data_IF_481885566381
#
_entry.id   IF_481885566381
#
_cell.length_a   1.000
_cell.length_b   1.000
_cell.length_c   1.000
_cell.angle_alpha   90.00
_cell.angle_beta   90.00
_cell.angle_gamma   90.00
#
_symmetry.space_group_name_H-M   'P 1'
#
loop_
_entity.id
_entity.type
_entity.pdbx_description
1 polymer ?
#
# COMPACT_ATOMS: atom_id res chain seq x y z
N UNK A 1 -1.29 -9.54 8.32
CA UNK A 1 -1.96 -8.66 7.96
C UNK A 1 -3.32 -9.27 7.37
N UNK A 2 -4.67 -8.46 7.44
CA UNK A 2 -6.24 -8.56 7.17
C UNK A 2 -5.97 -9.09 5.78
N UNK A 3 -7.35 -10.76 5.51
CA UNK A 3 -7.26 -10.91 4.45
C UNK A 3 -8.07 -9.75 3.03
N UNK A 4 -8.91 -9.08 3.68
CA UNK A 4 -8.87 -7.59 3.41
C UNK A 4 -8.22 -6.76 2.84
N UNK A 5 -7.37 -6.58 3.29
CA UNK A 5 -6.02 -5.95 3.11
C UNK A 5 -5.24 -6.21 1.88
N UNK A 6 -5.23 -7.61 1.86
CA UNK A 6 -4.50 -8.10 0.73
C UNK A 6 -5.33 -8.15 -0.48
N UNK A 7 -6.33 -8.66 -0.75
CA UNK A 7 -7.49 -8.23 -1.57
C UNK A 7 -7.52 -7.06 -2.07
N UNK A 8 -7.28 -6.01 -1.40
CA UNK A 8 -7.40 -4.28 -2.02
C UNK A 8 -6.20 -4.40 -2.81
N UNK A 9 -5.11 -4.01 -2.05
CA UNK A 9 -3.53 -3.79 -2.48
C UNK A 9 -3.42 -4.89 -3.78
N UNK A 10 -4.16 -6.11 -4.00
CA UNK A 10 -3.94 -6.85 -4.92
C UNK A 10 -4.79 -6.25 -6.36
N UNK A 11 -5.76 -5.83 -6.01
CA UNK A 11 -6.79 -5.27 -6.64
C UNK A 11 -6.54 -4.05 -7.55
N UNK A 12 -5.60 -3.07 -6.65
CA UNK A 12 -5.43 -1.80 -6.79
C UNK A 12 -4.05 -1.41 -7.63
N UNK A 13 -3.32 -2.58 -7.55
CA UNK A 13 -2.12 -2.30 -8.20
C UNK A 13 -1.83 -3.49 -9.46
N UNK A 14 -2.62 -4.53 -9.36
CA UNK A 14 -3.71 -4.70 -10.73
C UNK A 14 -4.09 -3.85 -11.33
N UNK A 15 -4.80 -3.25 -11.05
CA UNK A 15 -5.64 -1.86 -11.91
C UNK A 15 -4.16 -1.10 -12.43
N UNK A 16 -3.73 -0.51 -11.36
CA UNK A 16 -2.58 0.40 -11.95
C UNK A 16 -1.86 -0.29 -12.97
N UNK A 17 -1.30 -1.16 -12.65
CA UNK A 17 -0.42 -1.85 -13.87
C UNK A 17 -1.07 -2.09 -15.03
N UNK A 18 -2.51 -2.50 -15.41
CA UNK A 18 -3.05 -2.64 -16.06
C UNK A 18 -3.11 -1.45 -17.38
N UNK A 19 -3.35 -0.35 -16.32
CA UNK A 19 -3.37 1.12 -16.85
C UNK A 19 -2.36 1.85 -17.16
N UNK A 20 -1.20 2.04 -16.78
CA UNK A 20 0.02 1.93 -16.72
C UNK A 20 0.72 1.47 -18.16
N UNK A 21 0.10 0.10 -18.63
CA UNK A 21 0.42 -0.96 -19.98
C UNK A 21 -0.85 -0.64 -20.89
N UNK A 22 -1.36 -0.19 -20.71
CA UNK A 22 -2.52 0.37 -21.72
C UNK A 22 -2.44 0.43 -23.53
N UNK A 23 -1.02 1.31 -23.50
CA UNK A 23 -1.16 1.59 -24.87
C UNK A 23 0.12 0.05 -25.49
N UNK A 24 0.34 -0.99 -24.35
CA UNK A 24 1.13 -1.85 -24.94
C UNK A 24 0.49 -2.99 -25.79
N UNK A 25 1.45 -3.52 -26.42
CA UNK A 25 0.82 -4.37 -27.03
C UNK A 25 0.55 -5.84 -26.42
N UNK A 26 -0.41 -6.11 -26.95
CA UNK A 26 -1.73 -7.51 -25.63
C UNK A 26 -0.82 -9.22 -26.28
N UNK A 27 0.63 -8.97 -26.52
CA UNK A 27 1.31 -10.51 -26.36
C UNK A 27 0.80 -10.98 -25.59
N UNK A 28 1.34 -12.18 -25.44
CA UNK A 28 1.17 -13.79 -24.40
C UNK A 28 2.31 -13.02 -23.50
N UNK A 29 3.32 -12.89 -23.90
CA UNK A 29 4.71 -12.45 -23.26
C UNK A 29 4.34 -10.77 -23.33
N UNK A 30 4.05 -10.05 -23.41
CA UNK A 30 3.89 -8.87 -22.51
C UNK A 30 2.54 -8.57 -21.52
N UNK A 31 2.08 -9.49 -21.73
CA UNK A 31 0.78 -9.87 -20.44
C UNK A 31 1.40 -10.70 -19.39
N UNK A 32 2.53 -11.72 -19.79
CA UNK A 32 2.91 -12.40 -18.30
C UNK A 32 4.48 -11.05 -17.87
N UNK A 33 4.95 -10.33 -18.69
CA UNK A 33 5.67 -9.17 -18.03
C UNK A 33 5.03 -8.50 -17.02
N UNK A 34 3.45 -7.69 -17.76
CA UNK A 34 2.62 -7.26 -16.93
C UNK A 34 2.16 -8.19 -15.14
N UNK A 35 2.48 -9.15 -15.36
CA UNK A 35 1.85 -9.74 -14.74
C UNK A 35 2.79 -10.27 -13.47
N UNK A 36 4.14 -10.46 -13.99
CA UNK A 36 4.82 -10.89 -13.33
C UNK A 36 5.20 -9.78 -12.11
N UNK A 37 5.19 -7.96 -13.02
CA UNK A 37 5.77 -6.71 -12.25
C UNK A 37 4.74 -6.58 -11.41
N UNK A 38 3.50 -6.74 -11.51
CA UNK A 38 2.64 -6.68 -10.62
C UNK A 38 2.49 -7.54 -9.07
N UNK A 39 3.14 -8.70 -9.27
CA UNK A 39 2.88 -9.99 -8.97
C UNK A 39 4.00 -9.69 -7.60
N UNK A 40 5.00 -9.09 -8.18
CA UNK A 40 6.40 -8.47 -7.48
C UNK A 40 6.01 -7.38 -6.68
N UNK A 41 5.53 -5.91 -7.20
CA UNK A 41 5.31 -5.28 -6.27
C UNK A 41 4.24 -5.27 -5.52
N UNK A 42 2.86 -6.67 -5.26
CA UNK A 42 2.20 -6.93 -4.39
C UNK A 42 3.22 -7.69 -3.16
N UNK A 43 4.15 -8.00 -3.52
CA UNK A 43 4.90 -8.94 -2.20
C UNK A 43 5.86 -8.18 -1.66
N UNK A 44 6.21 -7.24 -2.28
CA UNK A 44 6.76 -5.95 -1.73
C UNK A 44 6.23 -4.98 -0.94
N UNK A 45 4.49 -4.58 -0.58
CA UNK A 45 3.50 -3.83 -0.26
C UNK A 45 3.45 -4.66 0.49
N UNK A 46 3.36 -6.20 0.57
CA UNK A 46 3.21 -7.03 1.70
C UNK A 46 4.24 -6.81 2.68
N UNK A 47 5.34 -6.91 2.26
CA UNK A 47 6.42 -7.13 3.25
C UNK A 47 6.74 -6.01 3.96
N UNK A 48 6.72 -4.51 3.57
CA UNK A 48 6.39 -3.27 4.23
C UNK A 48 5.16 -2.89 5.11
N UNK A 49 4.45 -3.67 4.74
CA UNK A 49 2.87 -3.82 5.80
C UNK A 49 3.31 -4.16 6.64
N UNK A 50 3.59 -5.59 6.64
CA UNK A 50 3.95 -6.64 7.70
C UNK A 50 4.64 -6.31 8.80
N UNK A 51 6.15 -5.72 8.20
CA UNK A 51 7.21 -4.82 8.85
C UNK A 51 6.96 -4.08 9.86
N UNK A 52 5.76 -2.99 9.12
CA UNK A 52 4.80 -1.83 10.26
C UNK A 52 4.12 -2.34 11.24
N UNK A 53 3.07 -3.42 10.74
CA UNK A 53 2.31 -4.12 11.83
C UNK A 53 3.17 -4.96 13.19
N UNK A 54 4.13 -5.48 12.59
CA UNK A 54 5.06 -6.10 13.56
C UNK A 54 5.55 -5.06 14.47
N UNK A 55 6.18 -3.61 13.76
CA UNK A 55 6.73 -3.27 14.45
C UNK A 55 5.92 -1.92 15.21
N UNK A 56 4.75 -2.03 14.64
CA UNK A 56 3.79 -1.14 15.38
C UNK A 56 3.69 -1.29 16.97
N UNK A 57 3.49 -3.07 16.70
CA UNK A 57 3.12 -3.85 17.93
C UNK A 57 4.28 -3.72 19.09
N UNK A 58 5.29 -3.63 18.45
CA UNK A 58 6.58 -3.89 19.24
C UNK A 58 6.32 -2.31 20.06
N UNK A 59 6.40 -1.59 19.56
CA UNK A 59 7.53 -0.31 19.93
C UNK A 59 6.07 0.77 20.12
N UNK A 60 4.82 0.77 19.52
CA UNK A 60 3.81 1.76 19.71
C UNK A 60 3.94 3.09 19.26
N UNK A 61 5.19 3.42 18.68
CA UNK A 61 6.16 4.77 17.86
C UNK A 61 5.00 5.15 16.92
N UNK A 62 4.34 6.21 17.33
CA UNK A 62 4.09 7.30 16.44
C UNK A 62 4.81 7.26 15.16
N UNK A 63 5.91 8.20 15.50
CA UNK A 63 6.64 8.62 14.34
C UNK A 63 6.73 7.38 13.68
N UNK A 64 7.52 6.17 14.36
CA UNK A 64 8.19 5.11 13.11
C UNK A 64 6.79 4.86 12.59
N UNK A 65 6.13 4.29 13.18
CA UNK A 65 4.26 4.47 12.21
C UNK A 65 4.57 5.16 10.71
N UNK A 66 4.53 6.78 11.48
CA UNK A 66 4.60 7.56 10.23
C UNK A 66 5.51 7.48 9.50
N UNK A 67 7.07 7.30 9.60
CA UNK A 67 7.96 6.40 8.82
C UNK A 67 7.60 5.53 7.71
N UNK A 68 7.08 4.55 8.41
CA UNK A 68 6.88 2.89 7.09
C UNK A 68 5.49 3.89 6.26
N UNK A 69 4.32 4.67 7.36
CA UNK A 69 3.87 4.88 5.85
C UNK A 69 4.13 6.19 4.91
N UNK A 70 5.07 6.63 5.53
CA UNK A 70 5.73 7.77 4.38
C UNK A 70 6.53 6.99 2.91
N UNK A 71 7.19 5.44 3.54
CA UNK A 71 8.04 4.83 2.71
C UNK A 71 6.87 4.21 1.65
N UNK A 72 5.55 3.61 2.12
CA UNK A 72 4.51 2.74 1.45
C UNK A 72 4.29 3.84 0.28
N UNK A 73 3.76 5.28 0.93
CA UNK A 73 2.80 5.64 0.13
C UNK A 73 3.83 6.14 -0.82
N UNK A 74 5.40 6.32 -0.79
CA UNK A 74 6.52 6.24 -2.47
C UNK A 74 6.95 5.21 -2.83
N UNK A 75 6.03 4.22 -2.81
CA UNK A 75 6.27 2.55 -3.72
C UNK A 75 5.16 3.02 -4.86
N UNK A 76 5.42 2.45 -5.94
CA UNK A 76 4.96 2.61 -7.69
C UNK A 76 3.56 1.82 -6.86
N UNK A 77 2.66 2.48 -7.65
CA UNK A 77 1.53 1.76 -7.51
C UNK A 77 0.07 2.19 -5.86
N UNK A 78 1.11 2.73 -5.04
CA UNK A 78 0.35 3.48 -4.10
C UNK A 78 -0.49 4.65 -4.33
N UNK A 79 -2.04 4.31 -3.67
CA UNK A 79 -2.71 5.26 -4.24
C UNK A 79 -3.55 5.32 -2.83
N UNK A 80 -4.18 6.68 -3.32
CA UNK A 80 -5.02 7.03 -1.77
C UNK A 80 -5.93 5.92 -1.15
N UNK A 81 -6.60 5.04 -1.99
CA UNK A 81 -7.37 3.70 -1.40
C UNK A 81 -6.69 2.76 -0.82
N UNK A 82 -5.16 2.48 -1.41
CA UNK A 82 -4.46 1.41 -0.37
C UNK A 82 -4.24 2.04 0.96
N UNK A 83 -4.05 3.62 0.87
CA UNK A 83 -3.08 4.23 2.33
C UNK A 83 -4.40 4.14 2.90
N UNK A 84 -5.83 4.49 2.85
CA UNK A 84 -6.68 4.54 3.63
C UNK A 84 -7.44 3.50 4.10
N UNK A 85 -6.91 2.16 3.40
CA UNK A 85 -7.03 0.65 4.19
C UNK A 85 -6.06 0.55 5.25
N UNK A 86 -4.41 0.64 4.71
CA UNK A 86 -3.85 0.66 5.37
C UNK A 86 -4.38 1.23 7.49
N UNK A 87 -4.30 2.84 6.55
CA UNK A 87 -4.51 3.38 8.24
C UNK A 87 -6.05 3.15 8.95
N UNK A 88 -6.83 2.64 8.19
CA UNK A 88 -8.01 1.89 8.98
C UNK A 88 -7.62 0.74 9.61
N UNK A 89 -6.90 -0.28 9.14
CA UNK A 89 -6.19 -1.29 9.67
C UNK A 89 -5.53 -1.31 10.87
N UNK A 90 -4.19 -0.23 10.87
CA UNK A 90 -3.79 0.32 12.33
C UNK A 90 -4.51 0.48 13.23
N UNK A 91 -5.57 1.42 13.29
CA UNK A 91 -6.47 1.81 13.94
C UNK A 91 -6.91 1.04 14.08
N UNK A 92 -7.65 -0.53 14.00
CA UNK A 92 -8.19 -1.63 14.35
C UNK A 92 -7.53 -2.13 15.15
N UNK A 93 -6.03 -2.32 15.39
CA UNK A 93 -5.00 -2.88 15.97
C UNK A 93 -4.82 -1.98 16.97
N UNK A 94 -4.54 -0.97 17.12
CA UNK A 94 -4.43 0.01 18.70
C UNK A 94 -5.40 1.22 18.63
N UNK A 95 -6.20 1.01 19.42
CA UNK A 95 -7.15 2.18 19.49
C UNK A 95 -6.87 3.27 20.03
N UNK A 96 -5.38 3.34 20.45
CA UNK A 96 -4.52 4.25 21.09
C UNK A 96 -4.05 5.28 20.71
N UNK A 97 -3.39 4.98 18.87
CA UNK A 97 -3.06 6.10 17.86
C UNK A 97 -4.20 6.58 17.47
N UNK A 98 -4.61 8.04 17.82
CA UNK A 98 -5.50 8.99 17.24
C UNK A 98 -3.78 9.46 16.16
N UNK A 99 -4.44 9.69 14.95
CA UNK A 99 -3.75 10.10 14.13
C UNK A 99 -4.92 11.27 13.61
N UNK A 100 -4.83 12.14 13.94
CA UNK A 100 -4.92 13.60 13.76
C UNK A 100 -5.37 13.76 11.94
N UNK A 101 -6.44 14.49 11.73
CA UNK A 101 -6.50 14.30 9.99
C UNK A 101 -5.28 15.43 9.51
N UNK A 102 -4.89 16.02 9.91
CA UNK A 102 -3.79 17.20 9.93
C UNK A 102 -3.01 16.14 9.58
N UNK A 103 -2.18 15.68 10.11
CA UNK A 103 -0.84 14.98 10.46
C UNK A 103 -0.78 13.90 9.12
N UNK A 104 -2.27 13.38 8.86
CA UNK A 104 -2.27 12.17 8.21
C UNK A 104 -2.62 12.37 6.48
N UNK A 105 -3.23 13.56 6.14
CA UNK A 105 -3.75 14.45 4.89
C UNK A 105 -2.99 14.37 3.83
N UNK A 106 -1.40 14.68 4.29
CA UNK A 106 -0.33 14.62 2.96
C UNK A 106 -0.22 13.00 2.39
N UNK A 107 -0.59 12.14 3.37
CA UNK A 107 -0.74 10.33 3.22
C UNK A 107 -1.46 10.32 1.89
N UNK A 108 -2.50 11.34 1.98
CA UNK A 108 -3.63 11.10 0.80
C UNK A 108 -3.56 11.73 -0.37
N UNK A 109 -2.63 12.46 -0.68
CA UNK A 109 -2.29 13.59 -1.66
C UNK A 109 -1.70 12.69 -2.66
N UNK A 110 -1.91 12.07 -4.04
CA UNK A 110 -1.20 11.59 -5.06
C UNK A 110 -1.23 12.26 -6.16
N UNK A 111 -0.38 12.81 -6.91
CA UNK A 111 -0.34 12.67 -8.10
C UNK A 111 -1.06 12.22 -8.96
N UNK A 112 -1.90 12.74 -10.24
CA UNK A 112 -2.49 12.08 -11.22
C UNK A 112 -2.03 11.57 -12.62
#
# INVERSE_FOLDING_TARGET
>A
MTKTLLDIISKELKIFYFKSFRRRSKSLETLDLIKECYIDQINLFNDYIDDLLISYKKNKSKSLVMESLKKIKNLEGCNKKIMKFLIAELKKVDNSTDFEPEEIQFLFEFED
#
